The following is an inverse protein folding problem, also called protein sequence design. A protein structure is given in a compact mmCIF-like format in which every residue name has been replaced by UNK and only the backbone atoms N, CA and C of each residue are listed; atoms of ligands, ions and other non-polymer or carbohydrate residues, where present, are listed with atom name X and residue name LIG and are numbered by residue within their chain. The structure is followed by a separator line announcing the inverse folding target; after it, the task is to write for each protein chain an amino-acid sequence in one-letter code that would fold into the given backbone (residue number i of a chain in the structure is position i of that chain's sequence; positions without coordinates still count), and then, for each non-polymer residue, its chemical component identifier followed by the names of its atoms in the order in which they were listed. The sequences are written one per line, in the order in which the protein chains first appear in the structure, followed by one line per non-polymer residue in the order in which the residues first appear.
data_IF_291874082821
#
_entry.id   IF_291874082821
#
_cell.length_a   1.000
_cell.length_b   1.000
_cell.length_c   1.000
_cell.angle_alpha   90.00
_cell.angle_beta   90.00
_cell.angle_gamma   90.00
#
_symmetry.space_group_name_H-M   'P 1'
#
loop_
_entity.id
_entity.type
_entity.pdbx_description
1 polymer ?
#
# COMPACT_ATOMS: atom_id res chain seq x y z
N UNK A 1 26.28 1.92 15.91
CA UNK A 1 26.14 2.34 13.88
C UNK A 1 25.35 1.01 13.63
N UNK A 2 23.93 1.63 13.55
CA UNK A 2 22.91 0.90 12.76
C UNK A 2 21.99 1.42 11.75
N UNK A 3 22.55 2.43 11.13
CA UNK A 3 21.58 3.50 10.08
C UNK A 3 22.00 3.60 9.02
N UNK A 4 22.75 2.39 7.79
CA UNK A 4 22.80 2.25 7.02
C UNK A 4 22.14 1.57 5.83
N UNK A 5 21.23 0.30 6.98
CA UNK A 5 20.51 -0.72 6.15
C UNK A 5 19.28 0.10 6.02
N UNK A 6 18.60 1.12 7.04
CA UNK A 6 17.34 1.08 6.94
C UNK A 6 17.44 2.30 5.64
N UNK A 7 18.32 3.44 5.93
CA UNK A 7 18.34 4.47 4.11
C UNK A 7 18.05 3.22 3.04
N UNK A 8 18.57 2.82 2.97
CA UNK A 8 18.71 1.37 1.78
C UNK A 8 17.25 1.01 1.72
N UNK A 9 16.55 0.54 2.59
CA UNK A 9 15.26 -0.04 2.00
C UNK A 9 14.29 1.18 2.20
N UNK A 10 14.36 2.07 2.58
CA UNK A 10 13.51 2.88 2.55
C UNK A 10 13.25 3.52 0.70
N UNK A 11 14.77 4.01 0.36
CA UNK A 11 14.84 4.98 -1.35
C UNK A 11 14.15 3.30 -1.76
N UNK A 12 14.45 1.78 -1.69
CA UNK A 12 13.97 0.78 -2.53
C UNK A 12 12.89 0.67 -2.49
N UNK A 13 12.35 0.86 -1.57
CA UNK A 13 10.35 0.64 -1.46
C UNK A 13 9.81 1.66 -2.28
N UNK A 14 10.65 3.08 -1.86
CA UNK A 14 9.54 4.35 -2.22
C UNK A 14 9.91 4.49 -4.11
N UNK A 15 11.35 3.97 -4.59
CA UNK A 15 11.28 3.51 -6.02
C UNK A 15 10.55 2.35 -6.68
N UNK A 16 10.19 1.58 -5.47
CA UNK A 16 9.24 0.22 -6.32
C UNK A 16 7.76 0.67 -5.95
N UNK A 17 7.66 1.52 -5.54
CA UNK A 17 6.06 2.44 -4.77
C UNK A 17 5.24 2.59 -6.05
N UNK A 18 5.62 2.96 -7.38
CA UNK A 18 5.26 3.61 -8.23
C UNK A 18 4.87 2.33 -9.35
N UNK A 19 5.77 1.07 -9.60
CA UNK A 19 5.27 0.23 -10.26
C UNK A 19 3.71 -0.57 -9.49
N UNK A 20 4.04 -0.38 -8.11
CA UNK A 20 2.81 -1.75 -7.20
C UNK A 20 1.47 -0.64 -7.42
N UNK A 21 1.72 1.23 -7.33
CA UNK A 21 0.82 1.49 -7.90
C UNK A 21 -0.14 1.18 -9.06
N UNK A 22 0.68 1.62 -10.26
CA UNK A 22 0.14 0.71 -11.32
C UNK A 22 -0.44 -0.72 -11.41
N UNK A 23 -0.22 -1.52 -10.56
CA UNK A 23 -0.41 -2.94 -10.10
C UNK A 23 -1.84 -2.98 -9.81
N UNK A 24 -1.78 -2.12 -8.29
CA UNK A 24 -3.24 -1.93 -7.95
C UNK A 24 -4.27 -1.20 -8.87
N UNK A 25 -4.26 -0.23 -9.41
CA UNK A 25 -4.71 0.47 -10.45
C UNK A 25 -5.53 -0.89 -11.57
N UNK A 26 -4.33 -1.55 -12.46
CA UNK A 26 -4.78 -2.85 -13.17
C UNK A 26 -5.57 -3.66 -12.38
N UNK A 27 -5.50 -3.88 -11.05
CA UNK A 27 -6.33 -4.91 -9.60
C UNK A 27 -7.56 -4.57 -10.07
N UNK A 28 -8.21 -2.87 -9.52
CA UNK A 28 -9.06 -2.54 -10.05
C UNK A 28 -10.14 -3.34 -11.24
N UNK A 29 -9.57 -2.64 -12.59
CA UNK A 29 -9.67 -3.01 -13.83
C UNK A 29 -10.14 -4.48 -13.75
N UNK A 30 -9.08 -5.31 -13.18
CA UNK A 30 -9.39 -7.11 -13.02
C UNK A 30 -10.85 -7.01 -12.12
N UNK A 31 -11.27 -6.17 -10.77
CA UNK A 31 -11.84 -6.59 -10.34
C UNK A 31 -13.38 -6.37 -11.40
N UNK A 32 -13.76 -4.92 -11.62
CA UNK A 32 -14.77 -4.58 -12.41
C UNK A 32 -15.47 -5.62 -13.93
N UNK A 33 -13.90 -6.68 -14.21
CA UNK A 33 -14.36 -7.27 -15.06
C UNK A 33 -15.41 -8.72 -14.44
N UNK A 34 -15.53 -8.41 -13.22
CA UNK A 34 -16.40 -9.17 -12.73
C UNK A 34 -17.49 -9.12 -12.66
N UNK A 35 -18.43 -7.72 -12.62
CA UNK A 35 -19.65 -7.11 -12.42
C UNK A 35 -20.38 -7.91 -13.99
N UNK A 36 -20.44 -8.29 -14.50
CA UNK A 36 -20.79 -9.32 -15.55
C UNK A 36 -21.52 -10.44 -15.18
N UNK A 37 -20.43 -11.26 -14.37
CA UNK A 37 -20.76 -12.58 -13.52
C UNK A 37 -21.56 -12.20 -12.00
N UNK A 38 -20.82 -10.97 -11.20
CA UNK A 38 -21.62 -11.00 -10.34
C UNK A 38 -23.02 -10.61 -10.66
N UNK A 39 -23.52 -9.79 -11.32
CA UNK A 39 -24.85 -9.45 -11.97
C UNK A 39 -25.81 -10.89 -11.97
N UNK A 40 -24.95 -11.58 -12.83
CA UNK A 40 -25.96 -13.03 -12.52
C UNK A 40 -25.85 -13.72 -11.03
N UNK A 41 -24.97 -13.98 -10.31
CA UNK A 41 -24.91 -14.38 -9.24
C UNK A 41 -23.98 -15.73 -9.43
N UNK A 42 -23.49 -15.64 -10.81
CA UNK A 42 -22.52 -16.58 -11.04
C UNK A 42 -21.55 -16.68 -10.27
N UNK A 43 -21.57 -17.56 -9.14
CA UNK A 43 -20.91 -17.58 -7.77
C UNK A 43 -19.40 -18.61 -7.95
N UNK A 44 -19.20 -19.38 -8.99
CA UNK A 44 -18.17 -20.04 -9.09
C UNK A 44 -16.96 -18.98 -10.55
N UNK A 45 -17.52 -18.53 -11.14
CA UNK A 45 -16.88 -17.36 -12.11
C UNK A 45 -16.77 -16.32 -11.41
N UNK A 46 -17.24 -15.90 -10.47
CA UNK A 46 -16.48 -14.62 -9.77
C UNK A 46 -15.29 -15.54 -8.59
N UNK A 47 -15.87 -16.68 -7.78
CA UNK A 47 -14.98 -17.22 -7.18
C UNK A 47 -13.44 -17.28 -7.71
N UNK A 48 -13.45 -18.13 -9.72
CA UNK A 48 -12.35 -18.02 -9.98
C UNK A 48 -12.07 -16.68 -10.15
N UNK A 49 -12.36 -16.10 -10.66
CA UNK A 49 -11.67 -13.74 -10.72
C UNK A 49 -10.98 -13.92 -9.86
N UNK A 50 -11.45 -14.28 -8.46
CA UNK A 50 -11.28 -13.82 -6.96
C UNK A 50 -9.74 -14.34 -6.78
N UNK A 51 -9.40 -15.59 -7.44
CA UNK A 51 -7.96 -16.65 -7.41
C UNK A 51 -7.43 -15.83 -8.62
N UNK A 52 -7.72 -15.06 -9.71
CA UNK A 52 -6.64 -14.94 -10.32
C UNK A 52 -5.19 -14.16 -10.33
N UNK A 53 -4.25 -14.98 -10.87
CA UNK A 53 -3.00 -14.21 -10.66
C UNK A 53 -2.69 -12.50 -10.17
N UNK A 54 -3.45 -11.57 -10.75
CA UNK A 54 -3.39 -10.60 -10.68
C UNK A 54 -3.68 -10.02 -8.87
N UNK A 55 -5.05 -10.92 -8.55
CA UNK A 55 -5.76 -10.06 -7.03
C UNK A 55 -4.54 -11.19 -5.99
N UNK A 56 -3.80 -12.14 -6.38
CA UNK A 56 -2.88 -12.63 -5.21
C UNK A 56 -1.49 -12.07 -5.49
N UNK A 57 -1.10 -10.94 -6.20
CA UNK A 57 0.10 -10.21 -5.85
C UNK A 57 -0.30 -8.86 -5.39
N UNK A 58 -1.85 -8.52 -5.18
CA UNK A 58 -2.38 -7.00 -4.82
C UNK A 58 -1.79 -7.45 -3.01
N UNK A 59 -2.06 -8.22 -2.23
CA UNK A 59 -1.35 -8.21 -1.15
C UNK A 59 0.10 -7.56 -1.33
N UNK A 60 0.77 -8.09 -1.91
CA UNK A 60 2.42 -7.74 -1.94
C UNK A 60 2.74 -6.54 -2.40
N UNK A 61 2.25 -6.37 -3.22
CA UNK A 61 1.95 -4.64 -4.38
C UNK A 61 1.97 -3.68 -2.73
N UNK A 62 0.33 -3.93 -2.23
CA UNK A 62 -0.04 -3.23 -1.19
C UNK A 62 0.96 -3.04 -0.13
N UNK A 63 1.76 -3.79 0.15
CA UNK A 63 2.44 -3.85 1.06
C UNK A 63 3.98 -3.41 0.77
N UNK A 64 4.24 -3.40 -0.65
CA UNK A 64 5.36 -2.14 -0.97
C UNK A 64 4.72 -0.38 -0.76
N UNK A 65 3.79 -0.67 -1.19
CA UNK A 65 3.06 1.32 -1.20
C UNK A 65 2.79 1.41 0.54
N UNK A 66 2.47 0.75 1.52
CA UNK A 66 2.63 1.02 2.72
C UNK A 66 3.69 1.20 3.31
N UNK A 67 4.84 0.28 2.91
CA UNK A 67 6.01 0.72 3.46
C UNK A 67 7.18 1.68 2.68
N UNK A 68 6.33 1.94 1.41
CA UNK A 68 7.06 3.66 0.69
C UNK A 68 6.41 4.59 1.24
N UNK A 69 5.63 4.14 2.07
CA UNK A 69 4.88 5.56 2.74
C UNK A 69 5.27 5.76 4.37
N UNK A 70 6.11 4.57 5.21
CA UNK A 70 5.89 4.30 6.14
C UNK A 70 6.45 5.42 7.45
N UNK A 71 6.93 6.55 6.74
CA UNK A 71 7.57 7.69 7.05
C UNK A 71 6.78 9.32 6.78
N UNK A 72 5.28 9.30 5.90
CA UNK A 72 4.61 9.49 5.28
C UNK A 72 3.32 9.75 6.60
N UNK A 73 2.64 10.89 6.25
CA UNK A 73 1.72 11.56 6.83
C UNK A 73 0.16 10.53 6.50
N UNK A 74 0.70 9.89 5.25
CA UNK A 74 -0.54 9.16 4.79
C UNK A 74 -0.46 7.50 5.25
N UNK A 75 0.87 6.98 6.27
CA UNK A 75 0.82 5.71 6.64
C UNK A 75 -0.35 5.38 7.21
N UNK A 76 -0.96 5.78 8.30
CA UNK A 76 -1.94 4.96 8.75
C UNK A 76 -3.33 5.23 7.91
N UNK A 77 -3.63 5.66 7.00
CA UNK A 77 -4.55 6.00 6.61
C UNK A 77 -4.40 5.07 5.19
N UNK A 78 -2.83 4.43 4.39
CA UNK A 78 -3.04 3.33 3.64
C UNK A 78 -2.90 1.83 4.25
N UNK A 79 -2.97 1.71 5.62
CA UNK A 79 -3.28 0.28 6.42
C UNK A 79 -4.43 0.39 6.67
N UNK A 80 -5.00 1.19 7.22
CA UNK A 80 -6.47 1.60 7.45
C UNK A 80 -7.20 0.99 6.18
N UNK A 81 -6.93 1.80 5.03
CA UNK A 81 -7.75 1.70 3.50
C UNK A 81 -7.47 0.43 3.02
N UNK A 82 -6.22 -0.41 3.13
CA UNK A 82 -6.14 -1.18 2.32
C UNK A 82 -6.66 -2.51 3.91
N UNK A 83 -6.68 -2.50 4.99
CA UNK A 83 -7.67 -3.59 5.65
C UNK A 83 -9.02 -3.73 5.21
N UNK A 84 -9.85 -2.41 4.98
CA UNK A 84 -10.97 -1.74 4.55
C UNK A 84 -10.93 -2.50 3.26
N UNK A 85 -10.20 -2.70 2.45
CA UNK A 85 -10.53 -3.36 1.14
C UNK A 85 -10.51 -4.98 1.29
N UNK A 86 -9.44 -5.52 2.07
CA UNK A 86 -9.25 -6.74 2.77
C UNK A 86 -10.55 -7.45 3.11
N UNK A 87 -11.33 -6.24 4.10
CA UNK A 87 -12.42 -6.88 4.69
C UNK A 87 -13.64 -7.51 3.85
N UNK A 88 -13.53 -6.63 3.12
CA UNK A 88 -14.85 -6.18 1.72
C UNK A 88 -14.47 -7.63 0.91
N UNK A 89 -13.41 -7.70 0.27
CA UNK A 89 -12.97 -8.65 -0.05
C UNK A 89 -13.08 -10.29 0.26
N UNK A 90 -13.15 -10.42 1.21
CA UNK A 90 -13.70 -11.87 2.21
C UNK A 90 -14.95 -11.78 2.51
N UNK A 91 -15.85 -10.71 2.44
CA UNK A 91 -16.93 -10.56 2.59
C UNK A 91 -17.70 -11.38 1.01
N UNK A 92 -16.96 -10.54 0.03
CA UNK A 92 -17.43 -11.01 -1.60
C UNK A 92 -17.61 -12.44 -1.77
N UNK A 93 -16.11 -12.90 -1.43
CA UNK A 93 -15.78 -14.42 -1.44
C UNK A 93 -16.54 -15.40 -0.39
N UNK A 94 -16.62 -14.75 0.83
CA UNK A 94 -17.62 -15.35 1.91
C UNK A 94 -19.13 -15.52 1.20
N UNK A 95 -19.71 -14.37 0.34
CA UNK A 95 -20.81 -14.48 -0.09
C UNK A 95 -21.11 -15.57 -1.46
N UNK A 96 -19.73 -15.29 -2.17
CA UNK A 96 -20.09 -16.40 -3.41
C UNK A 96 -19.50 -17.59 -3.00
N UNK A 97 -18.68 -18.01 -1.99
CA UNK A 97 -18.59 -19.93 -1.41
C UNK A 97 -20.02 -19.68 -0.93
N UNK A 98 -20.06 -18.87 -0.24
CA UNK A 98 -21.45 -19.19 0.96
C UNK A 98 -22.95 -19.31 -0.37
N UNK A 99 -23.04 -18.80 -1.58
CA UNK A 99 -23.90 -18.78 -2.75
C UNK A 99 -23.43 -20.19 -3.73
N UNK A 100 -22.46 -20.78 -3.91
CA UNK A 100 -21.97 -22.08 -4.39
C UNK A 100 -22.44 -23.25 -3.49
N UNK A 101 -21.83 -22.84 -2.50
CA UNK A 101 -22.54 -24.27 -1.44
C UNK A 101 -24.07 -23.86 -0.97
N UNK A 102 -24.55 -23.28 -1.08
CA UNK A 102 -25.84 -22.78 -1.13
C UNK A 102 -25.91 -22.82 0.36
N UNK A 103 -25.19 -22.55 1.22
CA UNK A 103 -25.40 -22.27 2.79
C UNK A 103 -25.84 -20.97 2.81
N UNK A 104 -25.74 -19.56 2.15
CA UNK A 104 -26.17 -18.54 1.92
C UNK A 104 -27.18 -18.33 0.93
N UNK A 105 -28.37 -18.60 1.59
CA UNK A 105 -29.73 -17.91 0.23
C UNK A 105 -29.56 -16.75 0.02
N UNK A 106 -30.04 -16.76 -1.31
CA UNK A 106 -30.21 -15.10 -2.18
C UNK A 106 -28.79 -14.59 -1.81
N UNK A 107 -27.76 -14.92 -1.90
CA UNK A 107 -26.74 -14.28 -1.46
C UNK A 107 -26.27 -13.29 -2.93
N UNK A 108 -26.30 -12.35 -2.72
CA UNK A 108 -26.13 -10.81 -4.04
C UNK A 108 -24.86 -10.64 -3.93
N UNK A 109 -24.39 -10.78 -4.93
CA UNK A 109 -22.51 -10.61 -5.65
C UNK A 109 -22.68 -8.82 -5.75
N UNK A 110 -23.57 -8.34 -6.47
CA UNK A 110 -22.99 -7.27 -7.12
C UNK A 110 -22.78 -5.80 -6.13
N UNK A 111 -23.24 -5.86 -5.33
CA UNK A 111 -23.57 -5.00 -4.05
C UNK A 111 -22.16 -5.06 -3.67
N UNK A 112 -21.80 -6.46 -3.20
CA UNK A 112 -20.47 -6.56 -2.44
C UNK A 112 -19.37 -6.70 -3.81
N UNK A 113 -19.18 -6.64 -4.71
CA UNK A 113 -18.20 -6.51 -5.80
C UNK A 113 -17.76 -4.62 -5.83
N UNK A 114 -19.34 -4.16 -5.64
CA UNK A 114 -18.80 -3.01 -5.86
C UNK A 114 -18.39 -1.92 -4.47
N UNK A 115 -18.56 -2.52 -3.02
CA UNK A 115 -17.90 -2.12 -2.03
C UNK A 115 -16.72 -2.59 -2.22
N UNK A 116 -15.95 -3.59 -2.86
CA UNK A 116 -14.58 -4.14 -2.52
C UNK A 116 -14.01 -3.19 -4.04
N UNK A 117 -14.73 -3.15 -5.07
CA UNK A 117 -14.16 -2.29 -5.92
C UNK A 117 -14.11 -0.31 -5.73
N UNK A 118 -15.06 -0.14 -5.22
CA UNK A 118 -15.16 1.40 -4.06
C UNK A 118 -13.58 1.08 -2.81
N UNK A 119 -13.69 0.26 -2.18
CA UNK A 119 -12.43 0.30 -1.21
C UNK A 119 -10.63 -0.15 -1.50
N UNK A 120 -10.59 -0.34 -2.51
CA UNK A 120 -9.69 -1.02 -3.49
C UNK A 120 -9.08 1.00 -4.17
N UNK A 121 -10.44 1.27 -5.00
CA UNK A 121 -10.41 2.28 -5.48
C UNK A 121 -9.69 3.79 -3.83
N UNK A 122 -10.20 4.07 -2.89
CA UNK A 122 -9.91 4.65 -2.11
C UNK A 122 -8.44 4.39 -1.72
N UNK A 123 -7.90 3.61 -1.37
CA UNK A 123 -6.52 3.03 -1.21
C UNK A 123 -5.42 3.18 -2.57
N UNK A 124 -5.66 2.79 -3.65
CA UNK A 124 -5.01 3.57 -4.87
C UNK A 124 -5.02 4.92 -4.66
N UNK A 125 -5.92 5.71 -4.18
CA UNK A 125 -6.14 7.55 -3.98
C UNK A 125 -5.11 7.51 -2.82
N UNK A 126 -5.35 7.00 -1.89
CA UNK A 126 -4.34 7.53 -0.89
C UNK A 126 -2.55 7.11 -1.34
N UNK A 127 -2.64 5.51 -1.89
CA UNK A 127 -1.45 5.81 -2.31
C UNK A 127 -1.01 6.50 -3.23
N UNK A 128 -1.50 7.13 -4.17
CA UNK A 128 -1.26 8.08 -4.66
C UNK A 128 -0.54 9.61 -4.24
N UNK A 129 -1.37 10.05 -3.18
CA UNK A 129 -0.76 11.12 -2.17
C UNK A 129 0.33 10.85 -1.39
N UNK A 130 0.48 9.34 -0.92
CA UNK A 130 2.16 9.04 -0.26
C UNK A 130 3.03 8.95 -1.21
N UNK A 131 2.86 9.13 -2.77
CA UNK A 131 3.36 8.49 -3.91
C UNK A 131 4.09 9.84 -4.13
N UNK A 132 3.55 10.63 -4.06
CA UNK A 132 3.39 12.18 -4.14
C UNK A 132 4.95 13.49 -3.34
N UNK A 133 4.92 12.63 -2.08
CA UNK A 133 5.59 13.19 -1.18
C UNK A 133 7.08 13.02 -1.33
N UNK A 134 7.77 13.96 -1.51
CA UNK A 134 9.45 13.58 -2.21
C UNK A 134 10.26 13.44 -0.93
N UNK A 135 11.36 12.65 -1.58
CA UNK A 135 12.43 11.44 -0.59
C UNK A 135 12.56 12.82 0.09
N UNK A 136 12.60 12.85 1.73
CA UNK A 136 13.48 13.76 2.38
C UNK A 136 14.95 13.15 2.07
N UNK A 137 15.54 14.25 1.38
CA UNK A 137 17.42 13.71 1.56
C UNK A 137 17.59 14.23 2.61
N UNK A 138 18.18 13.36 3.20
CA UNK A 138 18.97 13.72 5.36
C UNK A 138 20.30 14.61 5.15
N UNK A 139 20.99 14.59 3.31
CA UNK A 139 21.64 15.59 2.92
C UNK A 139 21.80 17.05 3.39
N UNK A 140 20.54 17.50 3.71
CA UNK A 140 19.99 18.68 4.47
C UNK A 140 20.77 19.88 5.38
N UNK A 141 21.33 17.98 6.04
CA UNK A 141 22.29 18.47 7.68
C UNK A 141 23.45 17.94 7.93
N UNK A 142 24.09 17.29 6.45
CA UNK A 142 25.47 16.96 6.89
C UNK A 142 26.54 18.40 6.25
N UNK A 143 27.17 18.77 7.57
CA UNK A 143 28.02 19.65 7.37
C UNK A 143 28.99 18.99 7.45
N UNK A 144 30.60 18.55 6.63
CA UNK A 144 31.05 17.52 6.76
C UNK A 144 32.01 18.43 7.72
N UNK A 145 32.00 19.35 7.73
CA UNK A 145 33.21 20.06 8.40
C UNK A 145 32.73 20.39 10.36
N UNK A 146 31.76 20.03 10.62
CA UNK A 146 31.26 19.63 11.67
C UNK A 146 32.18 19.73 13.27
N UNK A 147 33.27 18.72 13.01
CA UNK A 147 34.24 18.17 13.66
C UNK A 147 34.99 18.88 13.80
N UNK A 148 35.29 20.25 12.70
CA UNK A 148 36.24 21.07 12.90
C UNK A 148 35.96 22.23 13.39
N UNK A 149 34.75 22.59 13.37
CA UNK A 149 34.41 23.40 14.30
C UNK A 149 34.29 23.61 16.17
N UNK A 150 34.06 22.39 16.42
CA UNK A 150 34.33 21.63 17.50
C UNK A 150 36.05 22.09 18.38
N UNK A 151 36.41 21.52 17.27
CA UNK A 151 38.04 21.27 17.39
C UNK A 151 38.67 22.90 17.79
N UNK A 152 37.84 23.70 16.45
CA UNK A 152 38.27 25.33 16.99
C UNK A 152 38.22 25.93 18.91
N UNK A 153 36.68 25.29 18.69
CA UNK A 153 36.30 26.22 19.84
C UNK A 153 36.71 26.01 21.25
N UNK A 154 37.27 24.45 21.35
CA UNK A 154 38.30 23.98 22.68
C UNK A 154 39.50 24.42 22.38
N UNK A 155 40.17 24.46 21.40
CA UNK A 155 41.63 25.73 21.31
C UNK A 155 41.17 26.78 21.74
N UNK A 156 40.29 27.58 21.69
CA UNK A 156 40.31 29.22 21.98
C UNK A 156 39.78 29.28 23.61
N UNK A 157 39.29 28.03 23.90
CA UNK A 157 39.29 28.11 25.81
C UNK A 157 39.90 27.86 26.23
N UNK A 158 41.53 26.99 26.00
CA UNK A 158 42.46 26.79 26.85
C UNK A 158 43.85 27.89 26.68
N UNK A 159 43.77 28.65 25.79
CA UNK A 159 44.60 29.73 25.88
C UNK A 159 44.38 31.00 26.98
N UNK A 160 43.49 31.12 27.62
CA UNK A 160 42.95 32.23 28.55
C UNK A 160 43.37 31.33 29.56
N UNK A 161 44.19 31.67 30.13
CA UNK A 161 44.73 31.37 31.58
C UNK A 161 46.21 32.03 31.77
#
# INVERSE_FOLDING_TARGET
RYTTFCANADVTNKIASQPALRYIKRSITSLQKLDFYASQNSYNEVLLGLRSPTLNELRKNALILIRGGDDGPERDNLVNSFADFVKELENLNTLASGGFRKTIKNAILLPALDECVAKLTIFSEVAERGAEIPLQNDEANYNPNAWMEKGLSSMEKGLSK
#
